data_IF_766846841707
#
_entry.id   IF_766846841707
#
_cell.length_a   1.000
_cell.length_b   1.000
_cell.length_c   1.000
_cell.angle_alpha   90.00
_cell.angle_beta   90.00
_cell.angle_gamma   90.00
#
_symmetry.space_group_name_H-M   'P 1'
#
loop_
_entity.id
_entity.type
_entity.pdbx_description
1 polymer ?
#
# COMPACT_ATOMS: atom_id res chain seq x y z
N UNK A 1 8.86 1.96 12.90
CA UNK A 1 9.78 2.59 11.94
C UNK A 1 9.60 3.31 10.82
N UNK A 2 9.68 4.19 10.42
CA UNK A 2 9.34 5.04 9.26
C UNK A 2 9.51 4.64 7.71
N UNK A 3 8.38 4.45 7.06
CA UNK A 3 8.82 3.75 5.67
C UNK A 3 8.37 5.54 4.62
N UNK A 4 8.76 5.54 4.00
CA UNK A 4 9.32 6.23 2.64
C UNK A 4 8.80 6.09 1.15
N UNK A 5 8.12 7.29 0.80
CA UNK A 5 8.36 7.09 -1.07
C UNK A 5 8.77 7.84 -1.92
N UNK A 6 9.93 7.16 -3.00
CA UNK A 6 10.54 7.88 -3.71
C UNK A 6 10.07 8.93 -4.54
N UNK A 7 8.07 8.16 -5.16
CA UNK A 7 7.45 8.81 -5.86
C UNK A 7 7.27 10.05 -5.57
N UNK A 8 6.98 11.44 -6.04
CA UNK A 8 6.50 12.34 -5.42
C UNK A 8 5.21 12.46 -6.35
N UNK A 9 4.62 12.18 -7.38
CA UNK A 9 3.15 12.22 -8.15
C UNK A 9 2.95 10.23 -7.59
N UNK A 10 1.78 10.32 -7.04
CA UNK A 10 0.33 9.33 -6.76
C UNK A 10 0.22 8.94 -8.29
N UNK A 11 -0.35 7.67 -7.95
CA UNK A 11 -0.49 6.99 -9.21
C UNK A 11 -2.31 7.18 -9.32
N UNK A 12 -2.68 7.14 -10.79
CA UNK A 12 -3.94 7.44 -10.83
C UNK A 12 -5.15 6.40 -10.46
N UNK A 13 -5.71 6.03 -10.30
CA UNK A 13 -6.95 4.99 -10.23
C UNK A 13 -7.02 3.81 -10.53
N UNK A 14 -7.00 4.30 -12.13
CA UNK A 14 -6.83 2.90 -13.21
C UNK A 14 -5.57 2.52 -13.47
N UNK A 15 -4.19 3.42 -12.77
CA UNK A 15 -3.37 2.79 -12.84
C UNK A 15 -2.42 1.77 -11.51
N UNK A 16 -3.52 2.34 -10.29
CA UNK A 16 -3.74 1.58 -9.17
C UNK A 16 -4.14 0.41 -9.41
N UNK A 17 -5.55 -0.28 -10.03
CA UNK A 17 -6.26 -1.19 -10.61
C UNK A 17 -5.50 -1.98 -11.51
N UNK A 18 -4.69 -1.46 -12.62
CA UNK A 18 -3.70 -2.17 -13.48
C UNK A 18 -3.00 -2.59 -12.68
N UNK A 19 -2.15 -1.81 -11.68
CA UNK A 19 -0.39 -2.00 -10.72
C UNK A 19 -0.80 -3.35 -9.18
N UNK A 20 -2.17 -3.37 -8.89
CA UNK A 20 -2.53 -4.12 -7.80
C UNK A 20 -2.92 -5.60 -8.57
N UNK A 21 -3.57 -5.55 -10.07
CA UNK A 21 -3.71 -7.04 -10.82
C UNK A 21 -2.62 -7.58 -11.23
N UNK A 22 -1.48 -6.84 -11.67
CA UNK A 22 -0.28 -7.47 -12.27
C UNK A 22 0.22 -8.04 -11.30
N UNK A 23 0.49 -7.29 -9.82
CA UNK A 23 1.11 -8.03 -8.23
C UNK A 23 0.48 -8.95 -8.34
N UNK A 24 -0.51 -9.39 -8.22
CA UNK A 24 -1.83 -10.60 -7.92
C UNK A 24 -1.50 -11.46 -8.69
N UNK A 25 -1.56 -11.05 -10.08
CA UNK A 25 -1.01 -12.16 -10.85
C UNK A 25 0.18 -12.92 -10.82
N UNK A 26 1.31 -11.79 -10.87
CA UNK A 26 2.72 -12.44 -10.97
C UNK A 26 2.77 -13.35 -9.30
N UNK A 27 2.06 -12.47 -8.23
CA UNK A 27 2.09 -13.70 -6.68
C UNK A 27 1.43 -15.45 -7.44
N UNK A 28 0.26 -15.22 -7.77
CA UNK A 28 -0.38 -16.06 -8.30
C UNK A 28 0.10 -17.24 -9.06
N UNK A 29 1.32 -16.87 -9.79
CA UNK A 29 1.80 -17.91 -10.41
C UNK A 29 3.40 -18.45 -10.15
N UNK A 30 3.37 -17.86 -8.81
CA UNK A 30 4.47 -18.42 -8.31
C UNK A 30 3.98 -19.41 -7.04
N UNK A 31 4.64 -20.20 -6.99
CA UNK A 31 4.75 -21.36 -5.28
C UNK A 31 5.38 -20.78 -4.46
N UNK A 32 5.79 -19.74 -4.87
CA UNK A 32 7.05 -19.18 -3.51
C UNK A 32 7.23 -17.38 -3.52
N UNK A 33 5.86 -16.56 -3.92
CA UNK A 33 6.65 -15.18 -4.40
C UNK A 33 7.38 -14.57 -3.50
N UNK A 34 8.69 -13.61 -4.16
CA UNK A 34 9.78 -13.11 -3.20
C UNK A 34 8.83 -12.01 -2.71
N UNK A 35 9.26 -11.65 -1.29
CA UNK A 35 8.51 -10.42 -0.63
C UNK A 35 8.88 -8.72 -1.30
N UNK A 36 9.77 -9.30 -2.39
CA UNK A 36 10.08 -7.92 -2.99
C UNK A 36 9.46 -7.63 -4.01
N UNK A 37 8.26 -8.37 -4.70
CA UNK A 37 6.96 -8.40 -5.44
C UNK A 37 5.93 -7.71 -4.61
N UNK A 38 6.57 -6.75 -4.77
CA UNK A 38 5.51 -5.65 -4.20
C UNK A 38 5.17 -4.45 -5.62
N UNK A 39 3.74 -3.61 -5.33
CA UNK A 39 3.58 -2.23 -5.74
C UNK A 39 4.29 -1.21 -6.07
N UNK A 40 4.33 -0.23 -6.77
CA UNK A 40 5.62 0.88 -7.03
C UNK A 40 5.30 1.22 -5.80
N UNK A 41 5.79 2.59 -5.73
CA UNK A 41 5.73 3.91 -4.77
C UNK A 41 4.69 4.89 -5.02
N UNK A 42 4.39 4.76 -6.76
CA UNK A 42 3.33 5.72 -6.87
C UNK A 42 1.87 4.89 -6.92
N UNK A 43 2.05 4.10 -6.73
CA UNK A 43 0.19 2.70 -6.19
C UNK A 43 0.37 2.63 -5.08
N UNK A 44 1.52 2.82 -4.49
CA UNK A 44 1.29 2.62 -2.69
C UNK A 44 0.97 4.31 -2.27
N UNK A 45 1.44 5.31 -2.78
CA UNK A 45 0.51 6.22 -2.78
C UNK A 45 -0.81 6.78 -2.93
N UNK A 46 -0.97 6.10 -4.38
CA UNK A 46 -2.66 6.36 -5.11
C UNK A 46 -3.51 5.37 -3.91
N UNK A 47 -3.17 4.33 -3.82
CA UNK A 47 -3.90 3.54 -2.88
C UNK A 47 -4.25 4.27 -1.68
N UNK A 48 -3.37 4.84 -1.16
CA UNK A 48 -3.74 5.62 0.60
C UNK A 48 -4.50 6.64 0.09
N UNK A 49 -4.25 7.49 -1.47
CA UNK A 49 -5.33 8.31 -1.41
C UNK A 49 -7.02 7.91 -1.78
N UNK A 50 -6.66 6.77 -2.51
CA UNK A 50 -8.40 6.35 -2.14
C UNK A 50 -9.05 6.24 -1.30
N UNK A 51 -8.06 5.46 0.60
CA UNK A 51 -8.51 5.50 1.17
C UNK A 51 -8.88 6.45 2.25
N UNK A 52 -8.07 7.67 1.83
CA UNK A 52 -8.24 9.06 2.81
C UNK A 52 -9.59 9.54 3.32
N UNK A 53 -9.42 9.77 4.42
CA UNK A 53 -11.06 10.14 5.07
C UNK A 53 -11.18 10.84 6.37
N UNK A 54 -12.47 11.23 6.82
CA UNK A 54 -12.03 12.00 8.64
C UNK A 54 -11.57 11.15 9.67
N UNK A 55 -12.01 9.64 9.02
CA UNK A 55 -11.92 8.45 10.49
C UNK A 55 -10.18 8.38 10.42
N UNK A 56 -10.10 8.06 11.56
CA UNK A 56 -8.82 8.01 12.35
C UNK A 56 -7.66 7.08 11.47
N UNK A 57 -8.36 5.97 10.72
CA UNK A 57 -7.17 5.37 9.93
C UNK A 57 -7.49 6.14 8.63
N UNK A 58 -8.54 6.66 8.37
CA UNK A 58 -8.29 7.39 6.40
C UNK A 58 -7.60 8.48 6.68
N UNK A 59 -7.66 9.30 8.17
CA UNK A 59 -6.30 10.30 8.64
C UNK A 59 -4.87 9.94 8.26
N UNK A 60 -5.04 8.91 8.63
CA UNK A 60 -2.95 8.04 8.72
C UNK A 60 -2.54 8.08 7.18
N UNK A 61 -3.32 7.26 6.18
CA UNK A 61 -3.87 7.14 4.85
C UNK A 61 -3.20 8.31 4.19
N UNK A 62 -4.43 9.41 4.73
CA UNK A 62 -4.39 10.76 4.00
C UNK A 62 -2.65 11.28 4.28
N UNK A 63 -2.29 11.14 5.61
CA UNK A 63 -1.07 11.89 6.35
C UNK A 63 0.20 11.17 5.10
N UNK A 64 0.41 9.97 4.56
CA UNK A 64 0.98 8.96 4.05
C UNK A 64 1.20 9.87 2.44
N UNK A 65 -0.20 9.73 1.91
CA UNK A 65 -0.77 10.04 1.11
C UNK A 65 0.29 11.66 0.38
N UNK A 66 -0.26 12.08 1.44
CA UNK A 66 0.07 13.83 1.38
C UNK A 66 1.63 14.06 1.89
N UNK A 67 2.21 13.50 2.75
CA UNK A 67 3.97 13.85 3.13
C UNK A 67 5.12 12.18 2.05
N UNK A 68 4.51 11.08 1.98
CA UNK A 68 5.16 10.48 1.00
C UNK A 68 5.67 9.44 2.43
N UNK A 69 5.47 9.73 3.59
CA UNK A 69 6.46 8.99 4.53
C UNK A 69 5.61 8.92 5.89
N UNK A 70 5.80 7.95 6.69
CA UNK A 70 4.72 7.67 8.06
C UNK A 70 5.55 6.50 8.91
N UNK A 71 5.10 6.55 10.13
CA UNK A 71 5.71 5.60 11.04
C UNK A 71 4.69 3.78 10.08
N UNK A 72 5.05 2.82 9.48
CA UNK A 72 5.00 1.48 9.68
C UNK A 72 4.04 0.94 9.96
N UNK A 73 4.36 1.26 11.10
CA UNK A 73 3.41 0.61 12.06
C UNK A 73 1.70 0.61 12.15
N UNK A 74 1.73 2.64 12.23
CA UNK A 74 0.72 3.05 12.15
C UNK A 74 -0.09 2.47 11.05
N UNK A 75 0.36 2.90 9.71
CA UNK A 75 0.09 2.61 8.24
C UNK A 75 -0.28 1.04 8.04
N UNK A 76 0.29 0.33 8.48
CA UNK A 76 -0.30 -1.51 8.72
C UNK A 76 -1.62 -1.36 9.22
N UNK A 77 -1.87 -0.83 10.52
CA UNK A 77 -3.00 -1.04 11.20
C UNK A 77 -3.85 -0.26 10.39
N UNK A 78 -3.83 1.51 10.15
CA UNK A 78 -5.09 2.10 9.27
C UNK A 78 -4.92 1.01 8.01
N UNK A 79 -4.41 0.10 7.38
CA UNK A 79 -4.86 -0.56 6.42
C UNK A 79 -5.45 -1.33 7.03
N UNK A 80 -5.39 -2.16 7.74
CA UNK A 80 -5.97 -3.20 8.35
C UNK A 80 -7.39 -3.11 8.76
N UNK A 81 -7.62 -1.74 9.15
CA UNK A 81 -8.87 -1.36 9.92
C UNK A 81 -9.54 -0.74 8.79
N UNK A 82 -9.63 -0.55 7.44
CA UNK A 82 -9.78 -0.27 5.97
C UNK A 82 -10.29 -1.29 5.57
N UNK A 83 -9.46 -2.31 5.37
CA UNK A 83 -9.66 -3.97 4.71
C UNK A 83 -11.11 -4.58 5.79
N UNK A 84 -11.42 -4.18 6.82
CA UNK A 84 -12.78 -4.56 7.39
C UNK A 84 -14.03 -4.24 6.63
N UNK A 85 -13.59 -2.75 5.63
CA UNK A 85 -14.98 -2.14 5.93
C UNK A 85 -14.72 -1.71 3.92
N UNK A 86 -13.70 -2.13 3.12
CA UNK A 86 -13.36 -2.19 1.70
C UNK A 86 -13.98 -3.17 1.02
N UNK A 87 -14.42 -3.48 -0.44
CA UNK A 87 -14.87 -4.09 -0.91
C UNK A 87 -13.72 -4.99 -1.34
N UNK A 88 -14.09 -6.28 -2.41
CA UNK A 88 -13.09 -7.29 -2.47
C UNK A 88 -12.05 -6.96 -3.40
N UNK A 89 -11.92 -5.83 -4.09
CA UNK A 89 -11.11 -4.94 -4.64
C UNK A 89 -10.35 -3.97 -3.79
N UNK A 90 -10.83 -3.18 -2.96
CA UNK A 90 -10.60 -2.41 -2.16
C UNK A 90 -9.56 -3.16 -1.15
N UNK A 91 -10.33 -4.26 -0.36
CA UNK A 91 -9.12 -5.36 0.33
C UNK A 91 -7.80 -5.48 -0.62
N UNK A 92 -7.65 -5.89 -1.78
CA UNK A 92 -6.67 -6.28 -2.66
C UNK A 92 -5.62 -5.72 -2.47
N UNK A 93 -6.88 -4.33 -2.83
CA UNK A 93 -5.54 -2.66 -2.75
C UNK A 93 -4.65 -2.77 -1.74
N UNK A 94 -5.50 -2.80 -0.23
CA UNK A 94 -4.83 -2.49 1.39
C UNK A 94 -3.75 -3.62 1.40
N UNK A 95 -4.26 -5.06 0.69
CA UNK A 95 -3.32 -6.16 1.16
C UNK A 95 -1.88 -5.58 0.14
N UNK A 96 -2.14 -5.27 -1.02
CA UNK A 96 -0.48 -5.00 -1.69
C UNK A 96 -0.25 -3.99 -0.90
N UNK A 97 -0.96 -2.88 -0.70
CA UNK A 97 -0.12 -1.75 0.08
C UNK A 97 0.55 -2.07 1.84
N UNK A 98 -0.03 -3.23 2.45
CA UNK A 98 0.95 -4.04 3.37
C UNK A 98 1.68 -4.65 3.25
N UNK A 99 1.70 -5.36 2.00
CA UNK A 99 2.98 -5.99 1.34
C UNK A 99 3.96 -5.13 0.93
N UNK A 100 4.19 -3.90 0.57
CA UNK A 100 4.48 -2.78 0.12
C UNK A 100 5.42 -2.41 1.34
N UNK A 101 4.55 -2.31 2.51
CA UNK A 101 5.06 -1.53 3.72
C UNK A 101 6.52 -2.57 4.12
N UNK A 102 5.72 -3.60 4.25
CA UNK A 102 6.63 -5.07 4.98
C UNK A 102 8.08 -5.12 4.32
N UNK A 103 7.91 -4.79 2.87
CA UNK A 103 9.37 -5.35 2.06
C UNK A 103 9.85 -3.55 2.20
N UNK A 104 9.37 -2.55 2.88
CA UNK A 104 10.53 -1.56 3.02
C UNK A 104 10.55 -2.06 4.42
N UNK A 105 10.26 -2.55 5.65
CA UNK A 105 10.58 -2.77 6.51
C UNK A 105 11.58 -3.73 6.59
N UNK A 106 11.89 -4.58 6.24
CA UNK A 106 12.52 -5.91 5.78
C UNK A 106 14.00 -5.33 5.37
N UNK A 107 13.79 -4.72 4.13
CA UNK A 107 15.30 -3.76 3.54
C UNK A 107 15.74 -3.19 3.91
N UNK A 108 15.31 -2.98 5.16
CA UNK A 108 16.38 -1.49 6.00
C UNK A 108 17.63 -2.68 6.69
N UNK A 109 17.32 -3.88 6.70
CA UNK A 109 18.17 -4.93 7.43
C UNK A 109 19.50 -5.33 6.75
N UNK A 110 19.42 -4.95 5.59
CA UNK A 110 20.62 -5.26 4.98
C UNK A 110 21.89 -3.82 4.57
#
# INVERSE_FOLDING_TARGET
>A
MIVSCRARTPATDLQVVAGVSDVLDRRAALKRPPTTLVVSDAIALGIAGLFSSATPSGRVLEHFYRRGSIDGADLIEAARVEQGFASPEGHAALHCLIGWIRSRVNGQID
#
